data_IF_594348987835
#
_entry.id   IF_594348987835
#
_cell.length_a   1.000
_cell.length_b   1.000
_cell.length_c   1.000
_cell.angle_alpha   90.00
_cell.angle_beta   90.00
_cell.angle_gamma   90.00
#
_symmetry.space_group_name_H-M   'P 1'
#
loop_
_entity.id
_entity.type
_entity.pdbx_description
1 polymer ?
#
# COMPACT_ATOMS: atom_id res chain seq x y z
N UNK A 1 -15.88 4.99 26.16
CA UNK A 1 -16.76 5.60 26.01
C UNK A 1 -17.63 5.64 26.78
N UNK A 2 -18.59 6.01 27.11
CA UNK A 2 -19.97 6.00 28.09
C UNK A 2 -20.97 6.94 27.49
N UNK A 3 -22.18 5.91 27.10
CA UNK A 3 -23.62 6.60 26.07
C UNK A 3 -23.78 7.36 27.35
N UNK A 4 -23.90 7.42 28.61
CA UNK A 4 -24.63 8.36 29.46
C UNK A 4 -23.84 9.93 29.32
N UNK A 5 -22.91 9.82 29.10
CA UNK A 5 -21.57 10.87 28.50
C UNK A 5 -22.05 12.29 27.79
N UNK A 6 -22.61 11.73 26.52
CA UNK A 6 -22.59 12.59 25.42
C UNK A 6 -21.32 12.65 24.38
N UNK A 7 -20.08 11.40 24.98
CA UNK A 7 -19.15 11.09 24.07
C UNK A 7 -19.01 9.83 23.40
N UNK A 8 -20.41 9.71 22.29
CA UNK A 8 -20.76 8.80 21.39
C UNK A 8 -19.97 9.07 20.33
N UNK A 9 -19.38 8.73 19.49
CA UNK A 9 -19.32 9.39 17.84
C UNK A 9 -20.15 8.05 17.47
N UNK A 10 -20.90 8.73 16.46
CA UNK A 10 -22.22 8.11 15.59
C UNK A 10 -21.22 7.39 14.71
N UNK A 11 -21.09 5.68 14.36
CA UNK A 11 -20.76 5.69 13.10
C UNK A 11 -20.59 6.01 11.60
N UNK A 12 -22.26 6.39 11.60
CA UNK A 12 -22.30 6.91 10.40
C UNK A 12 -21.18 8.70 10.01
N UNK A 13 -21.75 8.71 11.08
CA UNK A 13 -20.87 10.81 10.75
C UNK A 13 -19.55 10.15 11.09
N UNK A 14 -18.86 9.12 11.44
CA UNK A 14 -17.33 9.22 11.85
C UNK A 14 -16.79 8.52 10.40
N UNK A 15 -17.90 7.50 9.69
CA UNK A 15 -17.14 7.22 8.09
C UNK A 15 -17.41 8.48 7.28
N UNK A 16 -18.48 9.46 7.40
CA UNK A 16 -18.48 10.21 6.64
C UNK A 16 -17.15 11.67 6.80
N UNK A 17 -16.72 11.54 8.18
CA UNK A 17 -15.46 12.33 8.14
C UNK A 17 -14.32 11.94 7.70
N UNK A 18 -14.38 10.71 8.41
CA UNK A 18 -12.93 9.69 7.40
C UNK A 18 -13.05 9.82 6.00
N UNK A 19 -14.14 9.70 5.01
CA UNK A 19 -14.14 9.86 3.65
C UNK A 19 -13.72 11.01 3.10
N UNK A 20 -14.43 12.13 4.30
CA UNK A 20 -14.30 13.48 3.35
C UNK A 20 -12.83 14.02 3.89
N UNK A 21 -12.20 13.12 5.00
CA UNK A 21 -10.54 13.91 5.28
C UNK A 21 -9.69 13.06 4.49
N UNK A 22 -10.01 11.90 3.77
CA UNK A 22 -9.35 10.99 2.78
C UNK A 22 -9.22 11.45 1.32
N UNK A 23 -10.83 12.18 1.15
CA UNK A 23 -10.75 13.20 -0.24
C UNK A 23 -9.44 14.05 0.07
N UNK A 24 -9.81 15.44 0.73
CA UNK A 24 -9.19 16.16 0.95
C UNK A 24 -7.47 15.73 1.01
N UNK A 25 -6.94 15.26 1.69
CA UNK A 25 -5.47 13.97 1.77
C UNK A 25 -4.97 13.62 0.03
N UNK A 26 -6.09 13.24 -0.39
CA UNK A 26 -5.62 12.46 -1.66
C UNK A 26 -6.05 13.47 -3.14
N UNK A 27 -6.69 14.35 -2.61
CA UNK A 27 -7.32 15.49 -3.56
C UNK A 27 -6.25 15.74 -4.80
N UNK A 28 -4.99 16.15 -4.09
CA UNK A 28 -3.71 16.90 -4.35
C UNK A 28 -2.97 15.75 -5.71
N UNK A 29 -3.20 14.41 -5.15
CA UNK A 29 -2.99 13.09 -5.73
C UNK A 29 -4.07 12.90 -6.80
N UNK A 30 -5.03 13.18 -6.54
CA UNK A 30 -5.78 12.79 -7.70
C UNK A 30 -6.10 13.41 -8.96
N UNK A 31 -6.31 15.03 -8.16
CA UNK A 31 -5.99 15.69 -8.74
C UNK A 31 -4.68 15.66 -10.37
N UNK A 32 -4.08 15.27 -9.88
CA UNK A 32 -2.70 15.16 -10.77
C UNK A 32 -2.78 13.89 -11.87
N UNK A 33 -3.79 13.10 -11.64
CA UNK A 33 -4.21 11.72 -12.15
C UNK A 33 -4.66 12.61 -13.93
N UNK A 34 -4.14 12.10 -15.28
CA UNK A 34 -4.53 12.69 -16.24
C UNK A 34 -5.58 11.41 -16.74
N UNK A 35 -6.35 11.83 -17.62
CA UNK A 35 -7.14 10.81 -18.21
C UNK A 35 -8.16 10.01 -17.31
N UNK A 36 -8.56 10.57 -16.22
CA UNK A 36 -9.44 10.18 -15.41
C UNK A 36 -10.70 10.83 -14.95
N UNK A 37 -11.98 10.23 -15.21
CA UNK A 37 -13.40 11.08 -15.12
C UNK A 37 -13.45 11.15 -13.79
N UNK A 38 -14.44 12.43 -13.06
CA UNK A 38 -14.57 12.72 -11.86
C UNK A 38 -15.41 11.80 -11.10
N UNK A 39 -15.78 10.84 -12.04
CA UNK A 39 -16.71 9.53 -11.03
C UNK A 39 -15.70 8.59 -10.83
N UNK A 40 -14.53 8.00 -11.49
CA UNK A 40 -13.62 7.65 -11.07
C UNK A 40 -12.79 7.88 -9.82
N UNK A 41 -12.39 9.78 -9.98
CA UNK A 41 -11.78 10.12 -8.62
C UNK A 41 -13.01 10.17 -7.26
N UNK A 42 -14.07 9.95 -7.60
CA UNK A 42 -15.23 9.88 -6.50
C UNK A 42 -14.79 8.32 -6.06
N UNK A 43 -14.43 7.42 -6.70
CA UNK A 43 -14.27 5.88 -6.57
C UNK A 43 -13.26 6.42 -6.01
N UNK A 44 -11.99 6.32 -6.21
CA UNK A 44 -10.77 6.36 -6.16
C UNK A 44 -11.00 6.87 -4.22
N UNK A 45 -11.58 8.39 -3.99
CA UNK A 45 -11.51 9.02 -2.91
C UNK A 45 -12.67 8.12 -1.56
N UNK A 46 -13.37 7.06 -2.25
CA UNK A 46 -14.62 6.38 -1.30
C UNK A 46 -13.37 5.19 -0.93
N UNK A 47 -12.74 4.46 -1.61
CA UNK A 47 -11.69 3.24 -1.53
C UNK A 47 -10.66 3.66 -0.54
N UNK A 48 -10.48 4.94 -0.94
CA UNK A 48 -9.20 5.75 -0.12
C UNK A 48 -9.95 6.01 1.30
N UNK A 49 -10.49 6.44 1.60
CA UNK A 49 -11.34 6.75 2.85
C UNK A 49 -12.18 5.76 3.87
N UNK A 50 -12.53 4.56 2.95
CA UNK A 50 -12.94 3.61 4.17
C UNK A 50 -11.88 2.66 4.39
N UNK A 51 -10.79 2.69 3.42
CA UNK A 51 -9.62 1.66 3.32
C UNK A 51 -8.78 2.08 4.85
N UNK A 52 -8.39 3.15 5.16
CA UNK A 52 -7.88 3.52 6.47
C UNK A 52 -8.59 2.80 8.23
N UNK A 53 -9.95 3.41 8.18
CA UNK A 53 -10.73 2.57 9.30
C UNK A 53 -11.11 1.82 9.32
N UNK A 54 -11.43 0.79 8.04
CA UNK A 54 -11.30 -0.68 8.23
C UNK A 54 -9.70 -1.26 8.88
N UNK A 55 -8.68 -0.76 8.26
CA UNK A 55 -7.63 -1.14 8.69
C UNK A 55 -6.60 -0.69 9.79
N UNK A 56 -7.37 0.08 10.27
CA UNK A 56 -6.98 0.55 11.99
C UNK A 56 -7.71 0.20 13.03
N UNK A 57 -8.51 -0.73 12.44
CA UNK A 57 -9.75 -1.23 13.26
C UNK A 57 -8.90 -2.71 13.52
N UNK A 58 -8.75 -3.30 12.00
CA UNK A 58 -7.89 -4.68 12.08
C UNK A 58 -6.91 -5.22 12.33
N UNK A 59 -6.08 -4.26 12.34
CA UNK A 59 -4.48 -4.47 12.79
C UNK A 59 -4.38 -4.65 13.99
N UNK A 60 -5.27 -4.21 14.84
CA UNK A 60 -4.70 -4.70 16.18
C UNK A 60 -6.02 -5.49 17.15
N UNK A 61 -5.21 -6.57 17.19
CA UNK A 61 -6.20 -7.34 17.74
C UNK A 61 -7.18 -7.75 18.98
N UNK A 62 -8.54 -8.14 18.38
CA UNK A 62 -9.77 -8.08 18.95
C UNK A 62 -9.95 -7.92 20.32
N UNK A 63 -9.08 -9.18 21.30
CA UNK A 63 -8.88 -8.83 22.57
C UNK A 63 -7.87 -7.43 22.93
N UNK A 64 -7.40 -6.80 22.24
CA UNK A 64 -6.93 -5.78 22.70
C UNK A 64 -7.97 -4.43 23.08
N UNK A 65 -7.48 -3.22 23.97
CA UNK A 65 -8.30 -2.16 23.71
C UNK A 65 -7.33 -1.08 23.16
N UNK A 66 -7.70 0.08 21.66
CA UNK A 66 -7.45 0.55 21.06
C UNK A 66 -7.88 1.93 21.58
N UNK A 67 -7.00 2.82 21.33
CA UNK A 67 -7.93 4.44 20.72
C UNK A 67 -7.46 4.55 19.70
N UNK A 68 -9.01 4.82 19.34
CA UNK A 68 -9.14 5.57 17.72
C UNK A 68 -8.42 7.02 17.19
N UNK A 69 -7.23 6.99 16.60
CA UNK A 69 -7.01 8.61 16.14
C UNK A 69 -7.38 8.54 14.69
N UNK A 70 -8.67 9.51 14.55
CA UNK A 70 -8.40 9.50 12.66
C UNK A 70 -7.61 10.18 12.05
N UNK A 71 -6.61 10.80 12.59
CA UNK A 71 -5.31 11.94 11.86
C UNK A 71 -4.72 10.68 11.18
N UNK A 72 -4.45 9.85 12.57
CA UNK A 72 -3.18 8.87 12.41
C UNK A 72 -3.37 7.53 11.42
N UNK A 73 -4.97 7.30 11.52
CA UNK A 73 -5.38 6.45 10.55
C UNK A 73 -5.36 6.69 9.27
N UNK A 74 -5.65 7.84 8.57
CA UNK A 74 -5.45 8.16 7.42
C UNK A 74 -3.85 8.87 6.93
N UNK A 75 -2.76 8.38 7.55
CA UNK A 75 -1.61 9.18 7.24
C UNK A 75 -0.74 8.12 6.15
N UNK A 76 -0.36 8.53 4.94
CA UNK A 76 0.48 7.81 4.08
C UNK A 76 1.93 6.83 4.57
N UNK A 77 2.23 7.47 6.02
CA UNK A 77 3.68 7.09 6.21
C UNK A 77 2.77 5.99 7.51
N UNK A 78 3.90 4.80 7.92
CA UNK A 78 3.61 4.27 8.74
C UNK A 78 3.15 2.99 8.36
N UNK A 79 1.93 2.21 9.40
CA UNK A 79 1.58 1.24 9.62
C UNK A 79 -0.07 1.69 9.25
N UNK A 80 -0.25 2.40 8.15
CA UNK A 80 -1.95 2.15 7.81
C UNK A 80 -2.24 2.16 6.38
N UNK A 81 -3.37 1.91 6.68
CA UNK A 81 -4.52 1.19 5.08
C UNK A 81 -3.67 2.26 3.84
N UNK A 82 -3.87 3.59 3.93
CA UNK A 82 -3.27 4.62 2.65
C UNK A 82 -1.83 4.10 2.44
N UNK A 83 -0.67 3.12 2.95
CA UNK A 83 0.58 3.24 2.85
C UNK A 83 0.45 2.13 2.10
N UNK A 84 -0.22 0.86 2.43
CA UNK A 84 -0.69 0.06 1.64
C UNK A 84 -1.35 0.05 0.03
N UNK A 85 -2.39 1.02 0.18
CA UNK A 85 -3.19 1.27 -0.90
C UNK A 85 -2.74 1.71 -1.37
N UNK A 86 -1.31 3.24 -1.49
CA UNK A 86 -0.84 3.83 -2.22
C UNK A 86 0.82 3.07 -2.93
N UNK A 87 1.10 1.94 -2.18
CA UNK A 87 2.05 1.21 -2.58
C UNK A 87 1.56 0.33 -3.71
N UNK A 88 0.28 0.03 -3.53
CA UNK A 88 -0.07 -1.11 -4.69
C UNK A 88 -0.85 -0.33 -5.56
N UNK A 89 -1.24 1.30 -6.02
CA UNK A 89 -0.84 2.11 -6.95
C UNK A 89 -0.34 2.24 -7.95
N UNK A 90 0.95 2.29 -6.77
CA UNK A 90 2.56 2.77 -7.23
C UNK A 90 3.37 1.43 -8.33
N UNK A 91 3.02 0.38 -7.39
CA UNK A 91 3.26 -0.99 -8.48
C UNK A 91 2.49 -0.85 -9.56
N UNK A 92 0.89 -0.39 -9.38
CA UNK A 92 0.36 -0.71 -10.55
C UNK A 92 0.59 0.63 -11.67
N UNK A 93 0.88 1.57 -11.03
CA UNK A 93 1.56 2.61 -12.26
C UNK A 93 2.90 1.88 -13.42
N UNK A 94 4.17 1.52 -12.09
CA UNK A 94 4.97 1.13 -12.93
C UNK A 94 5.19 -0.17 -13.60
N UNK A 95 3.86 -1.37 -13.44
CA UNK A 95 3.68 -2.15 -14.31
C UNK A 95 2.82 -1.46 -15.54
N UNK A 96 2.09 -0.44 -15.67
CA UNK A 96 1.94 0.73 -17.20
C UNK A 96 2.66 0.43 -17.66
N UNK A 97 3.38 1.52 -16.75
CA UNK A 97 4.92 2.24 -17.87
C UNK A 97 5.69 0.92 -18.24
N UNK A 98 5.40 -0.34 -18.36
CA UNK A 98 7.28 -1.16 -18.68
C UNK A 98 5.65 -1.86 -19.82
N UNK A 99 4.69 -1.28 -20.15
CA UNK A 99 4.07 -2.29 -21.51
C UNK A 99 4.14 -1.19 -22.67
N UNK A 100 4.39 0.04 -21.94
CA UNK A 100 4.55 1.46 -23.25
C UNK A 100 5.49 1.13 -23.99
N UNK A 101 5.56 1.62 -25.40
CA UNK A 101 6.97 0.76 -26.21
C UNK A 101 7.71 2.10 -26.05
N UNK A 102 7.35 3.12 -25.44
CA UNK A 102 8.53 4.23 -25.60
C UNK A 102 8.61 4.59 -23.89
N UNK A 103 9.45 3.99 -22.91
CA UNK A 103 9.65 4.30 -21.13
C UNK A 103 9.80 5.62 -21.26
N UNK A 104 9.20 6.83 -21.25
CA UNK A 104 10.36 7.78 -21.08
C UNK A 104 11.15 8.53 -20.13
N UNK A 105 12.31 8.32 -19.72
CA UNK A 105 13.68 8.42 -18.78
C UNK A 105 12.96 9.11 -17.69
N UNK A 106 11.96 10.08 -17.66
CA UNK A 106 11.86 11.01 -16.09
C UNK A 106 10.50 11.00 -15.81
N UNK A 107 10.37 10.45 -14.89
CA UNK A 107 9.51 10.74 -13.92
C UNK A 107 9.08 9.84 -12.87
N UNK A 108 10.32 9.19 -12.51
CA UNK A 108 10.21 8.14 -11.09
C UNK A 108 9.85 9.51 -9.90
N UNK A 109 9.01 9.36 -9.33
CA UNK A 109 9.37 10.64 -8.50
C UNK A 109 10.26 11.38 -7.49
N UNK A 110 10.40 12.18 -7.49
CA UNK A 110 11.31 13.16 -6.86
C UNK A 110 11.37 12.83 -5.10
N UNK A 111 12.00 11.60 -4.78
CA UNK A 111 12.22 11.76 -3.37
C UNK A 111 13.51 12.06 -3.58
N UNK A 112 14.02 13.71 -2.95
CA UNK A 112 14.90 14.61 -3.08
C UNK A 112 15.61 13.76 -1.93
N UNK A 113 16.71 12.87 -2.62
CA UNK A 113 17.89 12.30 -1.50
C UNK A 113 19.08 12.36 -2.25
N UNK A 114 19.71 13.08 -2.94
CA UNK A 114 21.12 13.52 -3.30
C UNK A 114 22.10 12.42 -3.24
N UNK A 115 22.17 10.99 -3.67
CA UNK A 115 23.09 9.84 -3.78
C UNK A 115 23.83 9.59 -4.97
N UNK A 116 24.38 10.08 -5.75
CA UNK A 116 24.78 9.17 -6.66
C UNK A 116 24.91 7.73 -6.69
N UNK A 117 24.82 6.85 -7.56
CA UNK A 117 24.65 5.17 -7.14
C UNK A 117 26.32 4.81 -7.25
N UNK A 118 26.09 5.02 -5.94
CA UNK A 118 27.93 4.04 -6.12
C UNK A 118 28.24 3.08 -6.81
N UNK A 119 29.45 2.95 -7.34
CA UNK A 119 29.13 2.03 -8.80
C UNK A 119 30.08 0.51 -7.97
N UNK A 120 29.41 0.31 -6.72
CA UNK A 120 29.68 -1.00 -6.14
C UNK A 120 28.27 -1.63 -5.71
N UNK A 121 27.59 -2.19 -6.58
CA UNK A 121 26.94 -3.16 -6.25
C UNK A 121 26.44 -4.54 -6.83
N UNK A 122 27.72 -4.95 -6.49
CA UNK A 122 27.91 -6.72 -7.15
C UNK A 122 27.47 -6.96 -6.08
N UNK A 123 26.31 -8.10 -5.79
CA UNK A 123 25.60 -8.46 -4.74
C UNK A 123 24.68 -8.42 -3.89
N UNK A 124 24.53 -7.04 -3.53
CA UNK A 124 23.34 -6.85 -3.21
C UNK A 124 22.05 -6.99 -3.64
N UNK A 125 22.04 -6.91 -4.71
CA UNK A 125 20.70 -6.89 -5.73
C UNK A 125 19.82 -8.30 -5.26
N UNK A 126 20.32 -9.20 -6.00
CA UNK A 126 20.04 -10.72 -5.02
C UNK A 126 19.59 -10.65 -3.88
N UNK A 127 19.99 -10.17 -2.42
CA UNK A 127 19.46 -10.84 -1.56
C UNK A 127 18.32 -10.03 -1.09
N UNK A 128 18.30 -8.83 -1.88
CA UNK A 128 16.94 -7.99 -1.14
C UNK A 128 15.53 -8.57 -1.85
N UNK A 129 16.21 -9.06 -3.39
CA UNK A 129 14.86 -9.56 -4.18
C UNK A 129 14.60 -11.18 -3.60
N UNK A 130 15.42 -11.79 -2.77
CA UNK A 130 15.04 -13.14 -2.48
C UNK A 130 14.25 -12.48 -0.98
N UNK A 131 14.66 -11.48 -0.33
CA UNK A 131 13.73 -11.28 0.93
C UNK A 131 12.41 -11.22 0.35
N UNK A 132 12.19 -10.16 -0.81
CA UNK A 132 10.69 -10.27 -1.25
C UNK A 132 9.94 -11.41 -1.13
N UNK A 133 10.86 -12.83 -2.19
CA UNK A 133 10.27 -13.76 -2.53
C UNK A 133 9.98 -14.59 -1.58
N UNK A 134 10.90 -14.33 -0.59
CA UNK A 134 10.67 -15.80 1.05
C UNK A 134 9.60 -14.87 1.60
N UNK A 135 9.29 -13.42 1.47
CA UNK A 135 7.75 -12.61 2.23
C UNK A 135 6.69 -13.08 1.72
N UNK A 136 6.96 -12.93 0.24
CA UNK A 136 5.80 -13.83 -0.60
C UNK A 136 5.12 -15.17 -0.05
N UNK A 137 6.21 -15.46 -0.34
CA UNK A 137 6.34 -17.60 0.06
C UNK A 137 5.06 -17.22 1.69
N UNK A 138 5.48 -16.84 2.54
CA UNK A 138 4.90 -17.42 3.58
C UNK A 138 3.17 -16.56 3.77
N UNK A 139 2.60 -15.91 2.45
CA UNK A 139 1.66 -15.55 3.28
C UNK A 139 0.13 -16.26 3.01
N UNK A 140 0.48 -17.99 2.31
CA UNK A 140 -0.43 -19.14 2.58
C UNK A 140 -0.55 -19.59 3.91
N UNK A 141 0.68 -19.39 4.53
CA UNK A 141 0.53 -19.96 6.43
C UNK A 141 0.06 -18.80 7.08
N UNK A 142 0.76 -17.50 6.63
CA UNK A 142 -0.12 -15.79 7.25
C UNK A 142 -1.89 -16.07 7.28
N UNK A 143 -2.45 -16.46 6.01
CA UNK A 143 -3.69 -16.77 5.99
C UNK A 143 -4.16 -17.91 7.02
N UNK A 144 -3.64 -19.30 7.12
CA UNK A 144 -4.11 -19.97 7.55
C UNK A 144 -4.04 -19.76 9.21
N UNK A 145 -3.22 -19.06 9.83
CA UNK A 145 -2.54 -18.84 10.86
C UNK A 145 -3.72 -17.64 11.43
N UNK A 146 -4.10 -16.66 11.24
CA UNK A 146 -4.99 -16.00 10.74
C UNK A 146 -6.69 -16.45 11.14
N UNK A 147 -6.66 -17.52 10.05
CA UNK A 147 -8.27 -18.44 10.09
C UNK A 147 -8.40 -18.81 11.72
N UNK A 148 -6.81 -19.63 11.94
CA UNK A 148 -7.15 -20.10 13.08
C UNK A 148 -7.55 -19.79 14.50
N UNK A 149 -6.55 -18.70 15.08
CA UNK A 149 -6.55 -17.55 15.39
C UNK A 149 -7.94 -16.76 15.63
N UNK A 150 -8.66 -16.65 14.95
CA UNK A 150 -9.72 -16.10 14.51
C UNK A 150 -9.24 -14.31 14.65
N UNK A 151 -8.12 -13.97 14.05
CA UNK A 151 -7.21 -12.77 13.96
C UNK A 151 -6.71 -11.73 12.64
N UNK A 152 -7.60 -11.24 12.30
CA UNK A 152 -7.64 -10.66 10.90
C UNK A 152 -5.99 -9.65 11.00
N UNK A 153 -5.34 -9.13 12.68
CA UNK A 153 -4.14 -8.54 12.78
C UNK A 153 -3.14 -9.06 11.95
N UNK A 154 -2.72 -10.52 12.09
CA UNK A 154 -2.09 -11.25 11.07
C UNK A 154 -1.59 -11.10 10.10
N UNK A 155 -2.83 -11.01 9.16
CA UNK A 155 -2.80 -10.55 7.56
C UNK A 155 -2.46 -8.94 7.75
N UNK A 156 -3.01 -8.23 8.18
CA UNK A 156 -2.67 -6.61 8.39
C UNK A 156 -1.39 -6.51 8.54
N UNK A 157 -1.03 -6.78 9.73
CA UNK A 157 0.43 -6.51 9.68
C UNK A 157 1.69 -7.35 8.95
N UNK A 158 1.56 -8.67 8.24
CA UNK A 158 2.14 -8.84 7.27
C UNK A 158 1.83 -8.08 6.14
N UNK A 159 0.81 -7.62 5.35
CA UNK A 159 0.74 -6.61 4.77
C UNK A 159 1.16 -4.90 4.80
N UNK A 160 1.90 -4.91 5.85
CA UNK A 160 2.54 -3.60 6.75
C UNK A 160 3.84 -4.05 5.97
N UNK A 161 4.36 -5.82 6.69
CA UNK A 161 5.65 -5.60 6.49
C UNK A 161 6.09 -5.89 5.11
N UNK A 162 5.32 -6.66 4.17
CA UNK A 162 5.43 -6.55 3.02
C UNK A 162 5.73 -5.10 2.29
N UNK A 163 4.80 -4.66 2.39
CA UNK A 163 4.74 -3.33 1.40
C UNK A 163 6.04 -2.48 2.51
N UNK A 164 6.05 -2.56 3.43
CA UNK A 164 7.70 -1.37 3.72
C UNK A 164 9.14 -2.44 3.02
N UNK A 165 8.99 -3.65 2.68
CA UNK A 165 9.72 -4.01 2.06
C UNK A 165 9.85 -4.23 0.78
N UNK A 166 9.06 -4.02 0.10
CA UNK A 166 8.56 -3.27 -1.31
C UNK A 166 9.29 -2.17 -1.64
N UNK A 167 8.95 -0.95 -0.60
CA UNK A 167 9.22 0.27 -0.59
C UNK A 167 10.80 0.68 -0.24
N UNK A 168 11.45 -0.29 0.44
CA UNK A 168 12.75 -0.36 0.40
C UNK A 168 12.98 -0.93 -0.62
N UNK A 169 12.88 -1.88 -1.47
CA UNK A 169 13.56 -2.48 -2.55
C UNK A 169 13.52 -1.50 -3.66
N UNK A 170 11.91 -0.84 -3.41
CA UNK A 170 12.35 -0.16 -4.86
C UNK A 170 12.83 1.30 -4.73
N UNK A 171 13.00 1.95 -3.63
CA UNK A 171 13.92 3.13 -3.16
C UNK A 171 15.36 2.43 -4.01
N UNK A 172 15.62 1.29 -3.39
CA UNK A 172 17.39 0.95 -3.86
C UNK A 172 17.66 0.51 -5.09
N UNK A 173 16.59 0.19 -5.90
CA UNK A 173 16.58 -0.59 -7.18
C UNK A 173 15.79 -0.13 -7.56
N UNK A 174 16.28 0.73 -9.32
CA UNK A 174 15.50 0.65 -10.35
C UNK A 174 14.83 -0.98 -11.32
N UNK A 175 13.77 -0.57 -10.77
CA UNK A 175 12.55 -1.89 -11.71
C UNK A 175 12.74 -1.70 -13.71
N UNK A 176 12.42 -0.30 -14.10
CA UNK A 176 12.15 -0.16 -15.21
C UNK A 176 12.89 -0.09 -16.02
N UNK A 177 14.72 0.42 -15.14
CA UNK A 177 15.72 0.99 -15.71
C UNK A 177 17.19 0.05 -14.90
N UNK A 178 16.68 -1.45 -14.82
CA UNK A 178 17.72 -2.10 -14.14
C UNK A 178 18.96 -2.53 -15.35
N UNK A 179 19.76 -2.90 -14.64
CA UNK A 179 21.03 -3.36 -14.99
C UNK A 179 20.97 -4.27 -16.32
N UNK A 180 20.69 -5.53 -16.47
CA UNK A 180 20.28 -6.29 -17.39
C UNK A 180 18.42 -6.17 -17.48
N UNK A 181 17.65 -6.76 -18.89
CA UNK A 181 16.97 -7.53 -19.23
C UNK A 181 16.26 -8.31 -18.55
N UNK A 182 16.84 -9.55 -17.80
CA UNK A 182 16.54 -10.78 -16.93
C UNK A 182 16.41 -10.06 -15.21
N UNK A 183 17.18 -8.86 -15.01
CA UNK A 183 16.65 -8.37 -13.91
C UNK A 183 15.68 -7.28 -13.84
N UNK A 184 15.18 -6.54 -15.02
CA UNK A 184 14.19 -5.97 -15.14
C UNK A 184 13.10 -7.10 -14.86
N UNK A 185 12.98 -7.96 -16.02
CA UNK A 185 11.98 -9.45 -15.63
C UNK A 185 11.49 -10.04 -14.81
N UNK A 186 12.90 -9.99 -13.68
CA UNK A 186 12.35 -10.43 -12.06
C UNK A 186 11.98 -9.69 -11.53
N UNK A 187 12.62 -8.46 -11.63
CA UNK A 187 11.76 -6.89 -10.30
C UNK A 187 10.94 -6.74 -11.08
N UNK A 188 10.24 -6.58 -12.09
CA UNK A 188 9.03 -6.73 -12.49
C UNK A 188 7.60 -7.51 -12.15
N UNK A 189 8.16 -9.01 -12.31
CA UNK A 189 7.54 -10.20 -11.84
C UNK A 189 7.49 -10.16 -10.19
N UNK A 190 8.17 -10.07 -9.60
CA UNK A 190 8.41 -9.39 -7.78
C UNK A 190 7.29 -8.59 -8.10
N UNK A 191 7.39 -7.21 -8.56
CA UNK A 191 6.33 -6.00 -8.18
C UNK A 191 5.06 -6.77 -8.68
N UNK A 192 4.51 -7.66 -9.59
CA UNK A 192 3.29 -8.14 -10.01
C UNK A 192 3.03 -8.67 -8.86
N UNK A 193 3.86 -9.97 -8.69
CA UNK A 193 2.79 -10.38 -7.47
C UNK A 193 2.51 -9.89 -6.08
N UNK A 194 3.49 -9.52 -5.18
CA UNK A 194 3.66 -8.11 -4.69
C UNK A 194 1.99 -7.35 -4.77
N UNK A 195 1.69 -6.84 -5.71
CA UNK A 195 0.59 -6.28 -5.69
C UNK A 195 -0.50 -7.02 -6.01
N UNK A 196 -0.58 -8.27 -6.53
CA UNK A 196 -1.35 -9.42 -6.82
C UNK A 196 -1.44 -9.50 -4.96
N UNK A 197 -0.61 -10.08 -4.22
CA UNK A 197 -0.64 -9.99 -2.75
C UNK A 197 -1.47 -9.21 -2.11
N UNK A 198 -1.31 -8.08 -2.08
CA UNK A 198 -1.24 -7.00 -1.52
C UNK A 198 -3.23 -6.95 -1.89
N UNK A 199 -3.26 -6.89 -3.43
CA UNK A 199 -4.93 -6.81 -3.40
C UNK A 199 -5.65 -7.76 -2.71
N UNK A 200 -5.27 -9.67 -3.01
CA UNK A 200 -6.12 -10.43 -2.40
C UNK A 200 -6.18 -10.20 -1.14
N UNK A 201 -4.71 -9.40 -0.35
CA UNK A 201 -5.36 -10.04 1.06
C UNK A 201 -5.80 -8.62 1.64
N UNK A 202 -6.22 -7.50 0.87
CA UNK A 202 -6.29 -6.44 1.69
C UNK A 202 -8.14 -6.42 1.38
N UNK A 203 -8.44 -7.62 0.65
CA UNK A 203 -9.68 -8.05 0.42
C UNK A 203 -9.81 -8.98 1.24
N UNK A 204 -9.60 -10.04 1.63
CA UNK A 204 -9.95 -10.71 3.31
C UNK A 204 -10.18 -9.69 4.06
N UNK A 205 -9.79 -8.62 3.81
CA UNK A 205 -9.73 -7.28 5.24
C UNK A 205 -11.26 -6.73 4.60
N UNK A 206 -11.58 -7.08 3.64
CA UNK A 206 -12.69 -6.23 3.74
C UNK A 206 -12.47 -4.78 3.14
N UNK A 207 -10.81 -4.58 2.72
CA UNK A 207 -10.29 -3.11 2.02
C UNK A 207 -9.85 -3.24 0.83
N UNK A 208 -10.53 -2.24 -0.45
CA UNK A 208 -10.65 -2.20 -1.37
C UNK A 208 -9.27 -1.33 -1.52
N UNK A 209 -7.86 -1.63 -2.84
CA UNK A 209 -7.07 -0.62 -3.35
C UNK A 209 -7.14 -0.32 -4.66
N UNK A 210 -6.79 0.96 -4.49
CA UNK A 210 -7.21 1.89 -6.39
C UNK A 210 -6.06 0.90 -7.02
N UNK A 211 -6.14 0.88 -8.41
CA UNK A 211 -5.45 1.09 -9.29
C UNK A 211 -4.53 1.76 -10.09
N UNK A 212 -5.29 3.34 -9.31
CA UNK A 212 -4.29 4.35 -9.69
C UNK A 212 -4.66 5.64 -8.42
N UNK A 213 -3.99 6.12 -7.91
CA UNK A 213 -4.11 7.38 -6.97
C UNK A 213 -2.42 8.43 -6.85
#
# INVERSE_FOLDING_TARGET
>A
MKSREGTVVDADDLIASMIENARRMSEDKVNKLEGISDEEKGEIASIVGMGPLKYFILKVDARKNMLFNPEESIDFNGNTGPFIQYTHARIRSILRKSLSPNPSPNREGNAQGTSSPSPFGEGKGGAKETALIQKLSEFPAVVEQAGKDYSPSGIANYYYELTKEFNQFYHDYSILNAETDEARQLRLTIARNVAKTLKNGMALLGIEVPERM
#
